data_IF_114641484477
#
_entry.id   IF_114641484477
#
_cell.length_a   1.000
_cell.length_b   1.000
_cell.length_c   1.000
_cell.angle_alpha   90.00
_cell.angle_beta   90.00
_cell.angle_gamma   90.00
#
_symmetry.space_group_name_H-M   'P 1'
#
loop_
_entity.id
_entity.type
_entity.pdbx_description
1 polymer ?
#
# COMPACT_ATOMS: atom_id res chain seq x y z
N UNK A 1 -13.50 30.98 4.14
CA UNK A 1 -12.48 30.53 4.18
C UNK A 1 -12.63 28.45 4.41
N UNK A 2 -12.74 27.82 3.41
CA UNK A 2 -12.74 26.37 3.76
C UNK A 2 -11.73 25.80 4.16
N UNK A 3 -11.99 25.22 5.58
CA UNK A 3 -10.99 24.39 6.37
C UNK A 3 -11.16 23.23 5.66
N UNK A 4 -10.03 23.40 5.54
CA UNK A 4 -8.70 21.92 5.22
C UNK A 4 -8.57 20.96 6.32
N UNK A 5 -8.94 19.78 6.75
CA UNK A 5 -9.28 18.71 7.40
C UNK A 5 -7.34 18.13 7.22
N UNK A 6 -6.84 18.05 8.21
CA UNK A 6 -5.44 17.53 8.21
C UNK A 6 -5.47 16.65 9.28
N UNK A 7 -5.11 15.11 8.90
CA UNK A 7 -5.08 13.71 9.68
C UNK A 7 -3.62 13.72 10.38
N UNK A 8 -3.40 13.52 11.60
CA UNK A 8 -1.81 12.72 11.68
C UNK A 8 -1.57 11.77 12.24
N UNK A 9 -1.23 11.12 11.70
CA UNK A 9 -0.65 9.61 11.92
C UNK A 9 0.68 9.94 12.80
N UNK A 10 0.79 9.19 13.50
CA UNK A 10 1.78 8.84 14.90
C UNK A 10 2.10 7.54 14.68
N UNK A 11 3.30 6.64 14.35
CA UNK A 11 3.27 5.41 14.70
C UNK A 11 5.26 5.05 14.33
N UNK A 12 5.39 4.02 15.60
CA UNK A 12 6.81 3.83 15.62
C UNK A 12 6.90 2.20 15.38
N UNK A 13 6.14 1.77 14.03
CA UNK A 13 6.01 0.35 13.44
C UNK A 13 7.62 -0.21 12.76
N UNK A 14 8.52 -0.79 12.83
CA UNK A 14 9.52 -1.20 12.08
C UNK A 14 9.65 -0.61 11.19
N UNK A 15 9.36 -0.38 9.95
CA UNK A 15 8.77 -0.02 8.53
C UNK A 15 8.89 1.41 8.29
N UNK A 16 8.11 2.38 8.98
CA UNK A 16 8.18 3.56 9.22
C UNK A 16 9.88 4.70 8.70
N UNK A 17 10.77 4.38 9.38
CA UNK A 17 12.37 4.59 9.28
C UNK A 17 12.80 4.66 7.94
N UNK A 18 12.26 3.18 7.57
CA UNK A 18 12.41 3.07 6.17
C UNK A 18 11.79 3.34 4.77
N UNK A 19 10.48 3.45 5.29
CA UNK A 19 9.13 4.38 4.60
C UNK A 19 9.65 5.55 3.97
N UNK A 20 10.34 6.12 5.40
CA UNK A 20 10.18 7.73 5.36
C UNK A 20 11.57 7.98 4.99
N UNK A 21 12.67 7.04 4.62
CA UNK A 21 14.29 7.43 3.91
C UNK A 21 13.89 7.70 2.57
N UNK A 22 13.32 7.51 1.93
CA UNK A 22 12.73 7.40 0.41
C UNK A 22 11.37 7.51 -0.07
N UNK A 23 11.04 8.67 0.59
CA UNK A 23 9.42 8.60 0.05
C UNK A 23 9.75 8.72 -1.67
N UNK A 24 8.73 8.77 -2.09
CA UNK A 24 8.40 8.93 -4.09
C UNK A 24 7.44 10.48 -3.86
N UNK A 25 7.65 11.44 -4.72
CA UNK A 25 6.84 12.11 -5.46
C UNK A 25 6.07 12.38 -6.01
N UNK A 26 4.65 12.85 -5.79
CA UNK A 26 3.56 12.38 -6.72
C UNK A 26 3.35 14.12 -7.85
N UNK A 27 2.28 14.16 -8.42
CA UNK A 27 2.47 14.56 -9.89
C UNK A 27 2.78 16.00 -9.55
N UNK A 28 2.43 16.61 -8.34
CA UNK A 28 2.57 18.12 -7.52
C UNK A 28 3.81 18.00 -7.27
N UNK A 29 4.72 17.07 -7.12
CA UNK A 29 6.16 16.88 -6.19
C UNK A 29 6.20 16.72 -4.47
N UNK A 30 5.14 16.83 -4.03
CA UNK A 30 4.98 16.36 -2.94
C UNK A 30 5.58 14.78 -2.29
N UNK A 31 6.16 15.09 -1.39
CA UNK A 31 6.73 13.71 -0.48
C UNK A 31 5.30 12.50 -0.16
N UNK A 32 5.26 11.60 -0.93
CA UNK A 32 4.10 10.11 -0.87
C UNK A 32 4.59 9.13 -0.06
N UNK A 33 4.52 8.49 0.49
CA UNK A 33 4.75 7.14 0.86
C UNK A 33 4.27 6.16 -0.38
N UNK A 34 5.55 5.41 -0.35
CA UNK A 34 5.50 3.91 -1.37
C UNK A 34 4.46 3.24 -1.23
N UNK A 35 4.20 3.00 -2.36
CA UNK A 35 2.68 1.81 -2.48
C UNK A 35 3.30 0.37 -1.81
N UNK A 36 4.11 0.01 -1.63
CA UNK A 36 4.38 -1.29 -0.17
C UNK A 36 3.94 -0.68 0.56
N UNK A 37 4.65 0.05 1.54
CA UNK A 37 4.11 0.63 2.55
C UNK A 37 2.49 1.36 2.67
N UNK A 38 1.88 1.60 1.83
CA UNK A 38 0.60 2.25 1.93
C UNK A 38 -0.39 0.85 1.84
N UNK A 39 0.02 -0.31 1.11
CA UNK A 39 -0.51 -1.06 1.44
C UNK A 39 -0.09 -2.01 2.82
N UNK A 40 1.22 -1.81 3.02
CA UNK A 40 1.27 -2.81 3.98
C UNK A 40 0.62 -1.69 4.93
N UNK A 41 0.57 -0.86 5.36
CA UNK A 41 -0.26 0.20 6.42
C UNK A 41 -1.57 -0.59 6.23
N UNK A 42 -2.09 -0.11 4.96
CA UNK A 42 -3.81 -0.50 4.90
C UNK A 42 -3.85 -1.80 5.20
N UNK A 43 -3.36 -3.52 5.25
CA UNK A 43 -3.23 -4.05 5.51
C UNK A 43 -2.99 -4.48 7.16
N UNK A 44 -2.34 -3.82 8.27
CA UNK A 44 -2.54 -3.58 9.22
C UNK A 44 -3.17 -2.74 10.36
N UNK A 45 -4.20 -1.46 9.33
CA UNK A 45 -4.87 -1.12 9.71
C UNK A 45 -6.44 -1.63 9.58
N UNK A 46 -6.53 -2.80 8.63
CA UNK A 46 -7.84 -3.45 7.88
C UNK A 46 -8.54 -4.03 9.04
N UNK A 47 -9.36 -3.56 9.45
CA UNK A 47 -10.82 -4.46 9.85
C UNK A 47 -11.66 -4.47 8.22
N UNK A 48 -11.90 -5.67 8.04
CA UNK A 48 -12.37 -6.37 6.79
C UNK A 48 -13.29 -5.31 5.61
N UNK A 49 -13.10 -4.09 5.56
CA UNK A 49 -13.99 -3.00 5.17
C UNK A 49 -13.18 -2.18 4.11
N UNK A 50 -11.62 -2.69 3.91
CA UNK A 50 -10.70 -2.04 3.23
C UNK A 50 -10.26 -2.67 2.00
N UNK A 51 -10.62 -3.63 1.60
CA UNK A 51 -10.33 -4.63 0.32
C UNK A 51 -11.01 -4.06 -0.74
N UNK A 52 -11.86 -3.43 -1.13
CA UNK A 52 -11.79 -2.99 -2.21
C UNK A 52 -11.13 -1.39 -3.02
N UNK A 53 -10.49 -0.97 -2.26
CA UNK A 53 -9.48 0.12 -2.77
C UNK A 53 -8.24 -0.36 -2.85
N UNK A 54 -7.31 -1.54 -1.44
CA UNK A 54 -6.63 -2.60 -1.81
C UNK A 54 -6.26 -3.19 -3.26
N UNK A 55 -7.37 -3.76 -3.89
CA UNK A 55 -7.66 -4.67 -4.73
C UNK A 55 -7.57 -3.91 -6.10
N UNK A 56 -8.67 -2.52 -6.22
CA UNK A 56 -8.03 -1.52 -7.23
C UNK A 56 -6.17 -1.29 -7.47
N UNK A 57 -6.17 -0.74 -6.20
CA UNK A 57 -4.36 -0.27 -5.82
C UNK A 57 -3.45 -1.63 -6.52
N UNK A 58 -3.46 -2.52 -6.39
CA UNK A 58 -2.79 -3.52 -6.66
C UNK A 58 -3.22 -4.13 -8.01
N UNK A 59 -4.97 -4.30 -8.51
CA UNK A 59 -4.49 -4.35 -9.83
C UNK A 59 -4.41 -3.52 -10.63
N UNK A 60 -3.89 -2.28 -10.40
CA UNK A 60 -3.24 -0.87 -11.42
C UNK A 60 -1.63 -0.88 -11.00
N UNK A 61 -1.18 -1.50 -10.80
CA UNK A 61 0.24 -1.38 -10.00
C UNK A 61 1.02 -2.19 -11.49
N UNK A 62 2.36 -1.63 -11.74
CA UNK A 62 2.98 -2.37 -12.18
C UNK A 62 3.53 -3.99 -11.93
N UNK A 63 4.24 -4.59 -12.71
CA UNK A 63 4.50 -6.19 -11.69
C UNK A 63 5.26 -5.83 -11.11
N UNK A 64 6.95 -4.74 -11.76
CA UNK A 64 7.87 -4.39 -10.67
C UNK A 64 7.31 -3.51 -9.47
N UNK A 65 6.35 -2.90 -9.61
CA UNK A 65 5.80 -3.11 -8.09
C UNK A 65 5.34 -3.47 -7.23
N UNK A 66 4.41 -4.46 -8.02
CA UNK A 66 3.89 -5.60 -7.24
C UNK A 66 4.74 -6.38 -6.65
N UNK A 67 6.38 -6.80 -7.05
CA UNK A 67 7.29 -7.39 -6.39
C UNK A 67 7.74 -6.10 -5.39
N UNK A 68 8.12 -5.04 -5.86
CA UNK A 68 8.29 -4.27 -4.33
C UNK A 68 7.37 -4.50 -3.25
N UNK A 69 6.07 -4.30 -3.19
CA UNK A 69 5.02 -5.17 -1.96
C UNK A 69 5.13 -6.53 -1.83
N UNK A 70 5.77 -7.08 -2.53
CA UNK A 70 5.46 -8.77 -2.02
C UNK A 70 7.06 -8.40 -1.14
N UNK A 71 8.03 -7.93 -1.30
CA UNK A 71 9.29 -7.71 -0.83
C UNK A 71 8.76 -7.22 0.39
N UNK A 72 8.43 -5.90 0.75
CA UNK A 72 7.98 -5.02 1.80
C UNK A 72 7.17 -6.10 2.79
N UNK A 73 5.87 -6.60 2.56
CA UNK A 73 5.08 -7.82 3.05
C UNK A 73 5.78 -8.80 3.76
N UNK A 74 6.66 -9.31 2.46
CA UNK A 74 7.32 -10.89 3.06
C UNK A 74 7.79 -10.30 4.45
N UNK A 75 8.75 -9.03 3.91
CA UNK A 75 9.56 -8.51 5.47
C UNK A 75 9.12 -8.35 6.79
N UNK A 76 7.91 -7.42 6.67
CA UNK A 76 7.50 -6.83 7.74
C UNK A 76 5.92 -7.34 8.08
N UNK A 77 5.10 -8.31 7.38
CA UNK A 77 3.87 -8.52 7.85
C UNK A 77 3.57 -10.17 7.12
N UNK A 78 4.46 -11.04 7.19
CA UNK A 78 4.74 -12.04 6.50
C UNK A 78 3.92 -13.33 6.22
N UNK A 79 3.17 -12.79 7.07
CA UNK A 79 1.52 -13.99 7.55
C UNK A 79 0.52 -13.24 6.92
N UNK A 80 0.34 -12.28 6.22
CA UNK A 80 -0.45 -11.81 4.95
C UNK A 80 0.21 -11.58 3.68
N UNK A 81 1.30 -12.94 3.59
CA UNK A 81 1.43 -13.29 1.98
C UNK A 81 0.30 -13.54 1.11
N UNK A 82 -0.18 -14.28 1.95
CA UNK A 82 -1.07 -14.91 0.56
C UNK A 82 -2.66 -14.35 0.60
N UNK A 83 -2.98 -13.77 1.54
CA UNK A 83 -3.51 -12.80 1.39
C UNK A 83 -3.54 -11.58 0.18
N UNK A 84 -2.49 -11.25 0.25
CA UNK A 84 -1.21 -10.35 -0.63
C UNK A 84 -1.55 -10.82 -1.94
N UNK A 85 -1.34 -12.16 -2.40
CA UNK A 85 -1.29 -12.99 -3.77
C UNK A 85 -2.95 -13.20 -3.98
N UNK A 86 -3.73 -12.86 -3.13
CA UNK A 86 -5.42 -13.61 -3.36
C UNK A 86 -5.79 -11.52 -3.71
N UNK A 87 -5.67 -10.80 -3.21
CA UNK A 87 -5.59 -9.32 -3.37
C UNK A 87 -5.65 -9.01 -4.66
N UNK A 88 -3.97 -9.14 -4.72
CA UNK A 88 -3.32 -9.48 -6.46
C UNK A 88 -4.28 -9.58 -7.26
N UNK A 89 -4.01 -11.29 -7.06
CA UNK A 89 -5.59 -11.52 -8.14
C UNK A 89 -6.43 -11.12 -8.93
N UNK A 90 -7.28 -11.04 -7.41
CA UNK A 90 -8.70 -10.39 -7.37
C UNK A 90 -8.99 -8.82 -8.51
N UNK A 91 -7.68 -7.91 -7.77
CA UNK A 91 -7.21 -6.52 -8.43
C UNK A 91 -7.01 -6.73 -9.80
N UNK A 92 -6.01 -7.67 -10.75
CA UNK A 92 -5.92 -7.90 -11.74
C UNK A 92 -7.49 -8.27 -12.41
N UNK A 93 -8.02 -9.49 -11.43
CA UNK A 93 -9.57 -10.02 -12.52
C UNK A 93 -10.29 -8.61 -12.53
N UNK A 94 -10.81 -7.60 -12.04
CA UNK A 94 -11.41 -6.66 -12.12
C UNK A 94 -10.68 -5.72 -12.86
N UNK A 95 -9.88 -5.63 -13.02
CA UNK A 95 -9.22 -4.83 -14.02
C UNK A 95 -8.94 -5.23 -15.00
N UNK A 96 -8.93 -6.59 -15.65
CA UNK A 96 -8.93 -7.30 -16.85
C UNK A 96 -7.52 -7.34 -18.11
N UNK A 97 -6.64 -7.67 -16.56
CA UNK A 97 -5.28 -7.60 -17.12
C UNK A 97 -4.91 -9.14 -16.30
N UNK A 98 -5.70 -10.30 -16.53
CA UNK A 98 -5.05 -11.61 -16.30
C UNK A 98 -4.32 -12.10 -17.17
#
# INVERSE_FOLDING_TARGET
PERMEVDLLWGSAPWVKEALAHPRQDGAGYPVLDLPYLILMKIEASRAVDFGELTRMLGLASDEELGRVREVIKKYASDAVDDLESLIYLGKLEMGRL
#
